data_IF_388571773663
#
_entry.id   IF_388571773663
#
_cell.length_a   1.000
_cell.length_b   1.000
_cell.length_c   1.000
_cell.angle_alpha   90.00
_cell.angle_beta   90.00
_cell.angle_gamma   90.00
#
_symmetry.space_group_name_H-M   'P 1'
#
loop_
_entity.id
_entity.type
_entity.pdbx_description
1 polymer ?
#
# COMPACT_ATOMS: atom_id res chain seq x y z
N UNK A 1 11.48 -19.47 24.66
CA UNK A 1 10.65 -18.87 24.08
C UNK A 1 9.87 -18.58 24.33
N UNK A 2 9.49 -16.89 23.96
CA UNK A 2 8.34 -16.33 24.50
C UNK A 2 7.11 -17.18 23.90
N UNK A 3 5.63 -17.15 24.90
CA UNK A 3 4.51 -17.73 24.31
C UNK A 3 3.78 -17.23 23.48
N UNK A 4 3.66 -17.89 22.28
CA UNK A 4 2.78 -17.30 20.97
C UNK A 4 1.57 -16.39 21.26
N UNK A 5 0.97 -16.57 22.58
CA UNK A 5 0.04 -15.40 23.03
C UNK A 5 0.41 -14.08 23.25
N UNK A 6 1.73 -13.78 23.92
CA UNK A 6 2.16 -12.73 24.14
C UNK A 6 3.28 -12.32 22.54
N UNK A 7 3.54 -12.77 21.70
CA UNK A 7 4.03 -12.19 20.25
C UNK A 7 2.68 -12.30 20.00
N UNK A 8 1.16 -12.21 19.81
CA UNK A 8 -0.18 -12.52 19.25
C UNK A 8 -0.97 -10.75 19.55
N UNK A 9 -0.54 -10.66 20.88
CA UNK A 9 -1.06 -9.70 21.55
C UNK A 9 0.09 -8.30 21.10
N UNK A 10 1.40 -8.22 21.11
CA UNK A 10 2.25 -7.51 20.67
C UNK A 10 1.48 -7.15 19.07
N UNK A 11 1.90 -8.36 18.34
CA UNK A 11 1.63 -8.17 16.81
C UNK A 11 0.69 -6.98 17.06
N UNK A 12 -0.78 -7.55 17.61
CA UNK A 12 -2.05 -6.66 16.95
C UNK A 12 -1.96 -5.37 17.52
N UNK A 13 -1.10 -5.00 18.48
CA UNK A 13 -0.81 -3.71 18.82
C UNK A 13 -0.50 -2.69 17.65
N UNK A 14 1.10 -3.67 16.74
CA UNK A 14 1.52 -2.55 16.29
C UNK A 14 0.61 -2.75 14.21
N UNK A 15 -0.96 -3.33 14.89
CA UNK A 15 -1.90 -3.39 13.18
C UNK A 15 -1.99 -2.02 13.12
N UNK A 16 -2.26 -0.82 14.08
CA UNK A 16 -3.08 -0.07 13.93
C UNK A 16 -1.78 0.89 13.39
N UNK A 17 -0.94 1.40 14.01
CA UNK A 17 0.39 2.41 13.31
C UNK A 17 0.71 1.55 12.30
N UNK A 18 0.60 0.63 11.84
CA UNK A 18 1.45 -0.37 10.72
C UNK A 18 -0.06 0.20 9.39
N UNK A 19 -1.00 -0.06 10.07
CA UNK A 19 -2.06 0.45 8.75
C UNK A 19 -1.92 2.13 8.49
N UNK A 20 -1.87 2.75 9.49
CA UNK A 20 -1.82 3.91 9.32
C UNK A 20 -0.84 4.25 8.34
N UNK A 21 0.64 4.00 8.74
CA UNK A 21 2.02 3.76 7.55
C UNK A 21 1.47 2.95 6.16
N UNK A 22 0.63 2.37 6.23
CA UNK A 22 0.51 1.39 5.03
C UNK A 22 -0.42 2.22 3.89
N UNK A 23 -1.59 3.06 4.29
CA UNK A 23 -2.72 3.87 3.92
C UNK A 23 -1.56 5.28 2.58
N UNK A 24 -0.88 5.62 3.18
CA UNK A 24 -0.05 6.62 2.70
C UNK A 24 0.31 5.80 0.78
N UNK A 25 1.16 4.86 1.20
CA UNK A 25 1.58 4.10 0.28
C UNK A 25 0.07 3.62 -0.73
N UNK A 26 -0.94 2.96 -0.16
CA UNK A 26 -1.87 1.89 -0.78
C UNK A 26 -2.53 3.47 -2.14
N UNK A 27 -2.48 4.43 -1.28
CA UNK A 27 -3.21 5.98 -2.44
C UNK A 27 -2.17 6.00 -3.03
N UNK A 28 -0.84 6.04 -3.20
CA UNK A 28 -0.18 5.60 -4.30
C UNK A 28 -0.34 4.28 -5.96
N UNK A 29 -0.51 3.43 -4.58
CA UNK A 29 -0.94 2.32 -5.65
C UNK A 29 -2.06 2.17 -6.15
N UNK A 30 -3.33 2.83 -5.64
CA UNK A 30 -4.42 2.51 -5.88
C UNK A 30 -4.80 3.94 -7.20
N UNK A 31 -3.84 5.03 -7.25
CA UNK A 31 -3.71 6.10 -8.29
C UNK A 31 -2.91 5.33 -9.27
N UNK A 32 -1.98 4.88 -8.96
CA UNK A 32 -1.49 3.69 -10.41
C UNK A 32 -2.80 2.53 -10.99
N UNK A 33 -3.42 2.04 -10.40
CA UNK A 33 -4.25 1.21 -10.29
C UNK A 33 -4.98 2.22 -11.19
N UNK A 34 -5.81 2.96 -11.38
CA UNK A 34 -7.12 4.19 -12.12
C UNK A 34 -6.20 4.21 -12.97
N UNK A 35 -4.94 5.17 -13.26
CA UNK A 35 -4.33 4.95 -14.67
C UNK A 35 -4.16 4.41 -15.69
N UNK A 36 -4.22 2.70 -14.96
CA UNK A 36 -3.54 1.42 -16.19
C UNK A 36 -4.73 0.62 -16.02
N UNK A 37 -5.38 0.49 -15.49
CA UNK A 37 -6.83 -0.39 -15.14
C UNK A 37 -8.37 0.08 -15.12
N UNK A 38 -8.05 1.52 -14.72
CA UNK A 38 -9.39 2.47 -14.22
C UNK A 38 -10.13 1.71 -13.14
N UNK A 39 -11.42 1.78 -12.21
CA UNK A 39 -11.85 2.64 -10.72
C UNK A 39 -11.62 0.98 -10.42
N UNK A 40 -11.87 -0.19 -10.92
CA UNK A 40 -11.60 -1.47 -10.81
C UNK A 40 -10.61 -2.07 -10.01
N UNK A 41 -9.43 -1.59 -11.31
CA UNK A 41 -8.20 -1.97 -10.66
C UNK A 41 -7.45 -1.01 -9.71
N UNK A 42 -7.86 0.48 -10.02
CA UNK A 42 -7.50 1.00 -8.56
C UNK A 42 -7.95 0.54 -7.19
N UNK A 43 -8.98 -0.41 -6.87
CA UNK A 43 -9.89 -1.08 -5.75
C UNK A 43 -8.79 -2.29 -5.82
N UNK A 44 -8.88 -2.70 -6.86
CA UNK A 44 -8.07 -4.11 -6.30
C UNK A 44 -6.90 -4.08 -6.01
N UNK A 45 -6.05 -3.31 -6.77
CA UNK A 45 -4.66 -3.04 -5.90
C UNK A 45 -4.25 -2.33 -5.36
N UNK A 46 -5.50 -1.32 -4.54
CA UNK A 46 -5.44 -0.60 -3.47
C UNK A 46 -5.49 -1.39 -2.11
N UNK A 47 -6.59 -2.25 -2.41
CA UNK A 47 -6.88 -3.01 -1.41
C UNK A 47 -6.15 -3.97 -1.11
N UNK A 48 -5.44 -4.65 -2.28
CA UNK A 48 -4.37 -5.70 -2.47
C UNK A 48 -2.81 -5.67 -1.24
N UNK A 49 -2.86 -4.24 -1.91
CA UNK A 49 -1.23 -3.27 -1.14
C UNK A 49 -1.85 -2.95 0.46
N UNK A 50 -3.03 -2.34 0.34
CA UNK A 50 -3.31 -2.68 2.11
C UNK A 50 -3.26 -3.84 2.61
N UNK A 51 -3.77 -4.73 2.32
CA UNK A 51 -4.14 -6.46 2.92
C UNK A 51 -2.84 -7.25 2.98
N UNK A 52 -1.38 -6.54 2.01
CA UNK A 52 -0.22 -6.97 2.40
C UNK A 52 0.92 -5.98 2.93
N UNK A 53 0.54 -5.23 2.89
CA UNK A 53 1.68 -3.66 3.58
C UNK A 53 1.05 -4.03 5.28
N UNK A 54 -0.37 -4.03 5.99
CA UNK A 54 -0.21 -3.71 7.21
C UNK A 54 0.25 -5.14 7.81
N UNK A 55 -0.09 -6.08 7.51
CA UNK A 55 1.04 -7.46 8.35
C UNK A 55 2.50 -7.21 7.96
N UNK A 56 3.00 -6.97 6.72
CA UNK A 56 4.46 -6.53 6.45
C UNK A 56 5.37 -5.59 7.15
N UNK A 57 4.44 -4.38 7.59
CA UNK A 57 5.24 -2.88 8.22
C UNK A 57 4.97 -3.85 9.83
N UNK A 58 3.84 -3.97 10.16
CA UNK A 58 3.59 -4.57 11.67
C UNK A 58 4.87 -5.82 12.16
N UNK A 59 5.32 -6.26 11.19
CA UNK A 59 5.82 -7.83 11.43
C UNK A 59 7.49 -6.44 11.21
N UNK A 60 7.83 -5.68 10.24
CA UNK A 60 9.14 -5.03 10.31
C UNK A 60 9.08 -3.93 11.80
N UNK A 61 8.01 -3.48 12.13
CA UNK A 61 8.18 -2.46 13.38
C UNK A 61 8.30 -3.18 14.60
N UNK A 62 8.14 -4.69 14.81
CA UNK A 62 7.98 -6.07 15.64
C UNK A 62 9.51 -5.93 16.05
N UNK A 63 10.51 -6.28 14.71
CA UNK A 63 11.85 -6.34 14.87
C UNK A 63 12.70 -5.33 14.51
N UNK A 64 12.16 -4.48 13.98
CA UNK A 64 13.07 -3.05 13.39
C UNK A 64 12.02 -1.93 14.38
N UNK A 65 12.19 -1.73 15.26
CA UNK A 65 11.35 -0.32 15.40
C UNK A 65 11.34 0.82 15.02
N UNK A 66 11.24 1.98 14.58
CA UNK A 66 11.44 3.18 14.21
C UNK A 66 12.32 4.06 15.16
N UNK A 67 12.72 5.02 15.01
CA UNK A 67 13.28 5.95 15.73
C UNK A 67 12.15 6.83 16.33
N UNK A 68 11.83 6.83 17.74
CA UNK A 68 10.75 8.14 18.17
C UNK A 68 11.20 9.48 18.11
N UNK A 69 10.74 10.35 17.70
CA UNK A 69 10.90 11.64 17.63
C UNK A 69 10.41 12.28 18.46
N UNK A 70 10.24 13.80 18.95
CA UNK A 70 9.38 14.21 19.61
C UNK A 70 9.61 15.73 19.07
N UNK A 71 8.10 16.37 19.35
CA UNK A 71 7.95 17.33 18.33
C UNK A 71 6.83 18.11 19.35
N UNK A 72 6.79 19.52 18.23
CA UNK A 72 6.07 20.87 18.86
C UNK A 72 5.32 20.39 18.02
N UNK A 73 4.16 20.31 18.08
CA UNK A 73 3.12 20.64 16.47
C UNK A 73 2.61 22.09 17.01
N UNK A 74 2.55 22.57 15.25
CA UNK A 74 2.16 23.85 14.98
C UNK A 74 0.72 24.07 14.48
N UNK A 75 -0.21 25.15 14.32
CA UNK A 75 -1.15 25.57 13.89
C UNK A 75 -0.77 25.27 12.52
N UNK A 76 -1.33 24.72 11.43
CA UNK A 76 -0.93 25.01 10.07
C UNK A 76 -1.46 26.14 9.69
N UNK A 77 -2.71 27.44 10.42
CA UNK A 77 -2.49 28.65 9.40
C UNK A 77 -2.22 29.74 10.33
N UNK A 78 -1.54 29.66 11.69
CA UNK A 78 -0.59 31.01 12.68
C UNK A 78 0.89 30.27 12.07
N UNK A 79 1.53 29.19 11.94
CA UNK A 79 2.78 28.67 12.35
C UNK A 79 2.89 28.91 14.18
N UNK A 80 2.05 28.95 15.08
CA UNK A 80 2.44 29.14 16.08
C UNK A 80 2.44 27.88 17.23
N UNK A 81 3.25 27.41 18.25
CA UNK A 81 3.10 26.25 18.98
C UNK A 81 1.57 25.84 19.66
N UNK A 82 0.91 24.65 19.12
CA UNK A 82 -0.24 24.42 19.98
C UNK A 82 0.65 24.57 21.39
N UNK A 83 -0.69 24.79 22.63
CA UNK A 83 -0.50 25.32 23.37
C UNK A 83 -1.39 23.81 24.02
N UNK A 84 -1.36 23.57 25.32
CA UNK A 84 -1.62 22.56 26.19
C UNK A 84 -2.56 23.47 26.82
N UNK A 85 -4.01 23.27 27.20
CA UNK A 85 -4.99 24.30 27.71
C UNK A 85 -4.82 23.33 29.14
N UNK A 86 -4.08 22.14 29.96
CA UNK A 86 -3.99 21.99 31.18
C UNK A 86 -3.18 22.54 31.82
N UNK A 87 -1.77 22.69 31.00
CA UNK A 87 -0.29 22.89 31.39
C UNK A 87 -0.08 24.00 30.68
N UNK A 88 -0.67 24.93 30.18
CA UNK A 88 -0.33 25.92 29.72
C UNK A 88 1.30 25.96 29.02
N UNK A 89 1.86 25.03 28.50
CA UNK A 89 2.87 24.79 27.95
C UNK A 89 3.25 24.55 26.70
N UNK A 90 3.42 24.45 25.59
CA UNK A 90 3.82 24.18 24.26
C UNK A 90 3.37 22.65 24.23
N UNK A 91 2.78 22.15 23.99
CA UNK A 91 2.12 20.39 23.26
C UNK A 91 3.42 19.70 22.92
N UNK A 92 3.72 18.50 23.47
CA UNK A 92 5.09 17.72 22.83
C UNK A 92 4.21 16.61 22.34
N UNK A 93 3.98 16.13 21.47
CA UNK A 93 3.89 15.04 20.53
C UNK A 93 5.43 13.78 20.30
N UNK A 94 5.03 13.05 19.94
CA UNK A 94 5.94 11.94 19.79
C UNK A 94 5.57 11.38 18.43
N UNK A 95 6.20 10.80 17.09
CA UNK A 95 6.22 10.49 16.21
C UNK A 95 7.22 9.80 16.20
N UNK A 96 6.89 8.44 15.42
CA UNK A 96 7.93 7.34 15.46
C UNK A 96 8.06 7.27 13.46
N UNK A 97 9.14 7.79 13.27
CA UNK A 97 10.19 7.94 11.88
C UNK A 97 9.97 6.22 11.90
N UNK A 98 9.72 5.93 10.79
CA UNK A 98 9.74 4.40 9.88
C UNK A 98 11.59 4.06 9.88
N UNK A 99 11.75 2.59 10.07
CA UNK A 99 13.13 2.38 10.10
C UNK A 99 13.08 1.75 8.58
N UNK A 100 14.27 2.06 8.30
CA UNK A 100 14.82 1.32 6.92
C UNK A 100 14.27 0.01 6.61
N UNK A 101 14.13 -0.88 7.39
CA UNK A 101 13.30 -2.15 7.38
C UNK A 101 11.96 -2.14 7.30
N UNK A 102 11.18 -1.24 7.84
CA UNK A 102 9.55 -0.77 7.65
C UNK A 102 9.72 -0.16 6.29
N UNK A 103 10.90 0.85 5.70
CA UNK A 103 10.01 1.27 4.68
C UNK A 103 10.56 -0.09 3.39
N UNK A 104 11.93 -1.02 3.20
CA UNK A 104 11.69 -1.66 2.50
C UNK A 104 10.69 -2.99 2.15
N UNK A 105 9.72 -3.55 3.63
CA UNK A 105 8.95 -4.44 3.89
C UNK A 105 7.67 -3.47 3.09
N UNK A 106 7.86 -2.13 3.21
CA UNK A 106 6.51 -1.22 2.62
C UNK A 106 6.62 -1.55 0.74
N UNK A 107 7.70 -1.14 0.34
CA UNK A 107 7.95 -1.48 -0.79
C UNK A 107 8.01 -3.02 -1.48
N UNK A 108 8.60 -3.82 -0.26
CA UNK A 108 8.63 -4.97 -1.15
C UNK A 108 6.83 -5.95 -0.69
N UNK A 109 5.91 -5.43 -0.31
CA UNK A 109 4.49 -5.74 -0.35
C UNK A 109 4.14 -5.10 -1.38
N UNK A 110 4.22 -3.73 -1.59
CA UNK A 110 3.85 -2.85 -2.84
C UNK A 110 4.00 -3.49 -4.15
N UNK A 111 5.11 -3.81 -4.30
CA UNK A 111 5.81 -4.30 -5.65
C UNK A 111 5.05 -5.88 -5.65
N UNK A 112 4.79 -6.54 -4.73
CA UNK A 112 4.09 -7.88 -4.75
C UNK A 112 2.90 -7.87 -4.83
N UNK A 113 2.16 -7.09 -4.57
CA UNK A 113 0.96 -6.62 -4.39
C UNK A 113 0.21 -7.00 -6.15
N UNK A 114 1.05 -6.00 -7.38
CA UNK A 114 0.40 -6.73 -8.43
C UNK A 114 0.38 -8.30 -9.00
N UNK A 115 1.35 -8.55 -8.63
CA UNK A 115 1.39 -10.23 -9.27
C UNK A 115 0.11 -11.20 -8.46
N UNK A 116 0.37 -11.12 -6.79
CA UNK A 116 -0.65 -11.35 -5.92
C UNK A 116 -1.94 -11.10 -6.86
N UNK A 117 -2.38 -9.75 -6.78
CA UNK A 117 -4.22 -9.37 -7.05
C UNK A 117 -4.23 -9.63 -8.29
N UNK A 118 -3.10 -10.00 -9.45
CA UNK A 118 -3.25 -10.84 -11.06
C UNK A 118 -3.59 -11.78 -11.02
N UNK A 119 -3.00 -12.43 -9.82
CA UNK A 119 -2.94 -14.17 -10.19
C UNK A 119 -4.58 -14.54 -9.17
N UNK A 120 -5.09 -13.86 -8.04
CA UNK A 120 -5.94 -13.74 -7.36
C UNK A 120 -7.10 -13.35 -8.55
N UNK A 121 -7.35 -12.40 -9.26
CA UNK A 121 -8.01 -11.78 -9.93
C UNK A 121 -8.51 -12.68 -11.40
N UNK A 122 -7.17 -13.30 -11.38
CA UNK A 122 -7.02 -13.82 -12.62
C UNK A 122 -6.99 -13.25 -14.19
N UNK A 123 -6.39 -12.14 -13.65
CA UNK A 123 -6.28 -10.45 -14.85
C UNK A 123 -7.93 -10.71 -15.05
N UNK A 124 -8.89 -10.34 -14.29
CA UNK A 124 -10.17 -9.78 -14.79
C UNK A 124 -10.20 -8.20 -13.95
N UNK A 125 -9.50 -7.55 -13.47
CA UNK A 125 -9.16 -6.33 -13.48
C UNK A 125 -8.71 -6.01 -14.77
N UNK A 126 -8.43 -6.19 -15.66
CA UNK A 126 -8.12 -5.85 -17.16
C UNK A 126 -8.71 -6.21 -18.23
N UNK A 127 -9.93 -7.37 -18.02
CA UNK A 127 -10.84 -7.78 -19.57
C UNK A 127 -11.35 -7.08 -19.93
N UNK A 128 -11.69 -5.77 -19.51
CA UNK A 128 -12.50 -4.63 -20.59
C UNK A 128 -11.10 -3.69 -20.97
N UNK A 129 -10.54 -3.89 -20.87
CA UNK A 129 -8.74 -3.09 -21.41
C UNK A 129 -8.07 -3.29 -22.04
N UNK A 130 -7.77 -2.86 -23.48
CA UNK A 130 -6.70 -2.83 -24.43
C UNK A 130 -5.70 -2.52 -23.74
N UNK A 131 -4.64 -3.57 -23.88
CA UNK A 131 -3.42 -3.73 -23.38
C UNK A 131 -2.57 -2.75 -23.40
N UNK A 132 -1.74 -1.45 -22.66
CA UNK A 132 -0.93 -0.26 -22.87
C UNK A 132 -0.02 -1.37 -24.23
N UNK A 133 0.96 0.15 -25.18
CA UNK A 133 2.25 -0.86 -25.63
C UNK A 133 3.28 -1.13 -24.84
N UNK A 134 2.98 -0.81 -23.77
CA UNK A 134 4.19 -0.94 -22.62
C UNK A 134 3.87 -2.37 -21.98
N UNK A 135 2.50 -2.72 -21.80
CA UNK A 135 2.31 -3.74 -20.80
C UNK A 135 2.21 -5.19 -22.21
N UNK A 136 1.70 -4.97 -23.05
CA UNK A 136 2.41 -6.31 -24.18
C UNK A 136 3.87 -6.18 -24.65
N UNK A 137 4.73 -5.73 -24.47
CA UNK A 137 6.04 -5.71 -24.14
C UNK A 137 6.43 -6.03 -23.15
N UNK A 138 6.10 -6.22 -21.42
CA UNK A 138 6.83 -6.29 -19.97
C UNK A 138 5.63 -8.03 -20.10
N UNK A 139 4.75 -8.34 -20.83
CA UNK A 139 3.66 -9.29 -20.15
C UNK A 139 3.35 -9.81 -21.40
N UNK A 140 3.73 -10.66 -22.78
CA UNK A 140 3.13 -10.70 -23.34
C UNK A 140 2.37 -12.42 -23.50
N UNK A 141 1.19 -12.16 -24.00
CA UNK A 141 0.45 -13.12 -23.20
C UNK A 141 -0.59 -12.88 -21.91
N UNK A 142 -0.54 -11.70 -21.13
CA UNK A 142 -1.41 -11.46 -20.39
C UNK A 142 -2.34 -10.03 -20.79
N UNK A 143 -3.92 -10.49 -20.84
CA UNK A 143 -4.27 -9.63 -21.60
C UNK A 143 -5.65 -10.56 -22.53
N UNK A 144 -6.50 -9.78 -22.59
CA UNK A 144 -7.48 -10.21 -23.92
C UNK A 144 -6.51 -9.38 -24.83
N UNK A 145 -7.03 -10.52 -25.94
CA UNK A 145 -6.53 -10.47 -27.14
C UNK A 145 -7.52 -9.10 -27.90
N UNK A 146 -6.74 -7.86 -28.17
CA UNK A 146 -7.83 -6.52 -28.67
C UNK A 146 -9.20 -7.33 -29.80
N UNK A 147 -9.96 -6.98 -29.13
CA UNK A 147 -11.44 -7.24 -30.00
C UNK A 147 -11.32 -7.45 -31.68
N UNK A 148 -10.86 -6.51 -31.89
CA UNK A 148 -10.90 -6.59 -33.46
C UNK A 148 -8.98 -7.17 -34.60
N UNK A 149 -8.51 -8.28 -33.56
CA UNK A 149 -7.47 -8.98 -33.43
C UNK A 149 -8.33 -10.71 -32.97
N UNK A 150 -9.11 -10.42 -32.20
CA UNK A 150 -9.83 -11.59 -32.18
C UNK A 150 -11.48 -11.50 -33.85
N UNK A 151 -11.37 -10.34 -33.95
CA UNK A 151 -12.52 -10.79 -35.36
C UNK A 151 -11.82 -11.13 -36.42
N UNK A 152 -10.09 -10.44 -36.55
CA UNK A 152 -9.14 -10.87 -37.63
C UNK A 152 -9.23 -12.72 -37.40
N UNK A 153 -8.68 -12.76 -36.58
CA UNK A 153 -8.44 -14.62 -36.32
C UNK A 153 -9.66 -15.24 -36.37
N UNK A 154 -11.01 -14.77 -36.26
CA UNK A 154 -12.60 -15.71 -36.65
C UNK A 154 -12.23 -15.57 -37.84
N UNK A 155 -12.22 -14.11 -38.41
CA UNK A 155 -11.81 -14.12 -40.09
C UNK A 155 -10.78 -15.15 -40.86
N UNK A 156 -10.20 -15.75 -40.43
CA UNK A 156 -9.08 -16.66 -40.93
C UNK A 156 -9.30 -18.16 -40.92
N UNK A 157 -10.03 -18.53 -39.60
CA UNK A 157 -10.49 -19.55 -39.56
C UNK A 157 -11.72 -20.30 -40.09
#
# INVERSE_FOLDING_TARGET
MKSAPAFLGKFIKELRPAAQQAALGTGLTAGFGLLTGGPAAALGYGIGDFLLNVPAIALARRFAPGKTRMFTPRNPKTGKAIIDPKTNKSKIETAQDPSTVQNIANIGASVATYPIVDLLTQGSLYKDRLPTPQEQYFYPGVGPLPEALREQLRAQA
#
